data_IF_975155323598
#
_entry.id   IF_975155323598
#
_cell.length_a   1.000
_cell.length_b   1.000
_cell.length_c   1.000
_cell.angle_alpha   90.00
_cell.angle_beta   90.00
_cell.angle_gamma   90.00
#
_symmetry.space_group_name_H-M   'P 1'
#
loop_
_entity.id
_entity.type
_entity.pdbx_description
1 polymer ?
#
# COMPACT_ATOMS: atom_id res chain seq x y z
N UNK A 1 -2.58 4.19 -13.85
CA UNK A 1 -1.23 3.78 -14.67
C UNK A 1 -0.50 2.80 -13.91
N UNK A 2 0.38 1.90 -15.29
CA UNK A 2 1.00 0.50 -14.57
C UNK A 2 2.51 1.02 -13.98
N UNK A 3 2.85 0.65 -12.51
CA UNK A 3 4.23 1.07 -12.06
C UNK A 3 5.49 1.17 -13.27
N UNK A 4 6.40 1.85 -13.01
CA UNK A 4 7.57 1.45 -13.93
C UNK A 4 8.22 0.55 -13.07
N UNK A 5 7.80 0.08 -12.45
CA UNK A 5 8.85 -1.03 -11.19
C UNK A 5 8.03 -2.18 -10.84
N UNK A 6 8.98 -3.03 -10.15
CA UNK A 6 8.26 -4.28 -9.53
C UNK A 6 7.73 -3.55 -8.11
N UNK A 7 6.71 -3.96 -7.44
CA UNK A 7 6.21 -3.44 -6.10
C UNK A 7 6.15 -4.68 -5.73
N UNK A 8 6.55 -5.05 -4.53
CA UNK A 8 6.65 -5.86 -3.90
C UNK A 8 5.86 -6.06 -2.43
N UNK A 9 4.69 -6.26 -1.80
CA UNK A 9 4.14 -6.17 -0.61
C UNK A 9 4.45 -7.78 0.44
N UNK A 10 4.84 -8.52 -0.17
CA UNK A 10 4.62 -9.89 0.86
C UNK A 10 5.46 -9.91 1.71
N UNK A 11 6.28 -8.91 2.17
CA UNK A 11 6.74 -8.84 3.28
C UNK A 11 6.40 -7.78 4.03
N UNK A 12 6.72 -8.15 5.33
CA UNK A 12 6.26 -7.02 6.47
C UNK A 12 6.97 -6.85 7.48
N UNK A 13 7.96 -5.74 8.01
CA UNK A 13 8.71 -5.78 8.95
C UNK A 13 7.54 -5.59 10.32
N UNK A 14 8.13 -6.15 11.28
CA UNK A 14 7.59 -6.03 12.97
C UNK A 14 7.60 -4.37 13.71
N UNK A 15 8.69 -4.23 12.99
CA UNK A 15 9.25 -3.07 13.34
C UNK A 15 8.68 -1.66 13.39
N UNK A 16 7.67 -1.95 13.34
CA UNK A 16 6.84 -0.93 13.10
C UNK A 16 5.96 -0.08 14.26
N UNK A 17 5.22 1.33 14.09
CA UNK A 17 4.60 1.34 15.20
C UNK A 17 3.64 2.33 14.73
N UNK A 18 2.52 2.96 14.61
CA UNK A 18 1.43 4.28 14.92
C UNK A 18 2.83 5.65 14.74
N UNK A 19 2.13 6.46 13.63
CA UNK A 19 2.75 7.88 13.38
C UNK A 19 1.93 8.74 14.31
N UNK A 20 0.86 8.55 15.84
CA UNK A 20 -0.07 8.97 16.52
C UNK A 20 -0.19 10.46 15.86
N UNK A 21 -1.00 10.14 14.75
CA UNK A 21 -1.64 11.41 14.08
C UNK A 21 -0.64 12.23 13.33
N UNK A 22 0.70 12.52 13.62
CA UNK A 22 1.73 12.67 12.40
C UNK A 22 1.34 12.82 11.12
N UNK A 23 1.67 14.01 10.33
CA UNK A 23 1.75 14.17 8.87
C UNK A 23 2.90 13.31 8.36
N UNK A 24 3.10 12.84 7.45
CA UNK A 24 4.30 12.73 7.02
C UNK A 24 4.62 14.24 6.36
N UNK A 25 5.87 14.26 5.81
CA UNK A 25 6.51 15.91 6.24
C UNK A 25 7.67 15.98 5.06
N UNK A 26 8.18 14.44 4.62
CA UNK A 26 9.45 14.67 3.92
C UNK A 26 9.68 13.03 3.50
N UNK A 27 10.72 12.64 2.90
CA UNK A 27 11.33 11.44 2.72
C UNK A 27 12.95 11.41 3.18
N UNK A 28 12.79 10.58 3.82
CA UNK A 28 14.16 9.71 4.11
C UNK A 28 15.03 9.35 3.22
N UNK A 29 16.25 9.32 2.59
CA UNK A 29 16.90 8.28 1.66
C UNK A 29 18.11 8.46 2.53
N UNK A 30 17.96 6.53 2.49
CA UNK A 30 19.02 6.15 3.33
C UNK A 30 19.92 5.06 1.71
N UNK A 31 20.47 4.14 2.68
CA UNK A 31 21.57 3.06 1.91
C UNK A 31 21.85 2.32 3.29
N UNK A 32 21.84 0.75 2.79
CA UNK A 32 22.14 -0.21 3.55
C UNK A 32 23.90 -0.17 4.09
N UNK A 33 24.34 0.48 3.32
CA UNK A 33 26.12 0.72 3.52
C UNK A 33 26.87 -0.45 2.85
N UNK A 34 28.06 -0.37 3.76
CA UNK A 34 28.82 -1.99 3.69
C UNK A 34 28.48 -2.83 4.62
N UNK A 35 29.16 -4.55 3.97
CA UNK A 35 29.63 -4.20 2.97
C UNK A 35 28.60 -4.34 1.42
N UNK A 36 29.03 -3.54 0.72
CA UNK A 36 28.72 -3.50 -0.70
C UNK A 36 28.65 -4.63 -1.36
N UNK A 37 27.31 -5.26 -2.09
CA UNK A 37 26.99 -6.73 -2.24
C UNK A 37 26.37 -7.29 -2.15
N UNK A 38 25.51 -6.64 -0.90
CA UNK A 38 24.21 -7.62 -0.02
C UNK A 38 23.33 -7.25 -1.15
N UNK A 39 22.60 -8.62 -1.27
CA UNK A 39 21.25 -8.71 -2.05
C UNK A 39 20.29 -8.03 -1.22
N UNK A 40 19.22 -7.30 -2.15
CA UNK A 40 17.98 -7.17 -1.09
C UNK A 40 17.10 -7.93 -0.52
N UNK A 41 17.35 -8.99 -1.07
CA UNK A 41 16.12 -9.98 -0.02
C UNK A 41 16.82 -9.91 1.20
N UNK A 42 18.36 -10.35 1.40
CA UNK A 42 18.78 -10.29 2.67
C UNK A 42 18.07 -9.01 3.39
N UNK A 43 18.41 -7.89 2.87
CA UNK A 43 18.18 -6.45 3.72
C UNK A 43 16.96 -6.74 4.09
N UNK A 44 15.96 -7.48 3.42
CA UNK A 44 14.15 -7.25 3.56
C UNK A 44 14.12 -8.07 4.60
N UNK A 45 15.11 -9.43 4.63
CA UNK A 45 14.81 -10.30 5.54
C UNK A 45 15.17 -9.54 7.28
N UNK A 46 16.57 -9.13 6.81
CA UNK A 46 16.75 -8.55 7.90
C UNK A 46 16.18 -7.26 8.70
N UNK A 47 15.61 -6.61 8.03
CA UNK A 47 14.51 -5.59 8.44
C UNK A 47 13.29 -6.08 8.76
N UNK A 48 13.10 -6.95 8.22
CA UNK A 48 11.50 -7.91 8.21
C UNK A 48 11.87 -8.73 9.80
N UNK A 49 13.32 -8.77 10.32
CA UNK A 49 13.41 -9.64 11.63
C UNK A 49 12.85 -8.67 12.85
N UNK A 50 12.46 -9.11 13.91
CA UNK A 50 12.30 -8.24 15.33
C UNK A 50 13.39 -7.83 15.72
N UNK A 51 14.03 -8.58 16.23
CA UNK A 51 15.97 -8.47 16.23
C UNK A 51 16.62 -7.34 15.82
N UNK A 52 16.26 -6.97 14.66
CA UNK A 52 16.60 -5.74 13.61
C UNK A 52 16.29 -4.61 14.00
N UNK A 53 15.28 -4.10 15.02
CA UNK A 53 15.01 -2.95 16.03
C UNK A 53 15.27 -1.51 14.87
N UNK A 54 15.46 -1.95 13.79
CA UNK A 54 15.28 -1.10 12.79
C UNK A 54 14.21 -1.46 11.58
N UNK A 55 13.36 -0.86 10.90
CA UNK A 55 13.23 -1.15 9.64
C UNK A 55 13.22 0.69 8.70
N UNK A 56 12.68 0.19 7.40
CA UNK A 56 12.38 1.34 6.32
C UNK A 56 10.88 1.25 5.69
N UNK A 57 10.51 2.15 5.11
CA UNK A 57 9.09 1.50 4.52
C UNK A 57 9.41 1.26 3.42
N UNK A 58 10.25 1.27 2.53
CA UNK A 58 10.72 1.03 1.35
C UNK A 58 12.18 0.48 1.10
N UNK A 59 12.17 -0.74 -0.03
CA UNK A 59 13.99 -0.75 0.44
C UNK A 59 14.17 -1.03 -1.53
N UNK A 60 15.01 -0.75 -2.02
CA UNK A 60 14.65 -0.41 -3.61
C UNK A 60 16.54 -0.82 -4.42
N UNK A 61 16.13 -1.46 -5.04
CA UNK A 61 17.88 -2.38 -5.60
C UNK A 61 17.30 -2.74 -7.43
N UNK A 62 17.84 -2.25 -8.23
CA UNK A 62 17.45 -1.95 -10.19
C UNK A 62 16.07 -1.72 -10.18
N UNK A 63 14.89 -2.56 -10.68
CA UNK A 63 13.55 -2.46 -10.68
C UNK A 63 12.60 -2.69 -10.02
N UNK A 64 12.97 -3.39 -8.43
CA UNK A 64 12.43 -3.37 -7.84
C UNK A 64 12.57 -2.65 -6.12
N UNK A 65 11.01 -3.15 -5.85
CA UNK A 65 10.35 -1.87 -4.70
C UNK A 65 10.12 -2.99 -3.53
N UNK A 66 10.41 -2.74 -2.74
CA UNK A 66 10.07 -3.52 -1.60
C UNK A 66 9.30 -2.67 -0.56
N UNK A 67 8.05 -2.70 -0.14
CA UNK A 67 7.05 -2.08 0.96
C UNK A 67 6.76 -2.93 1.91
N UNK A 68 7.92 -2.91 3.15
CA UNK A 68 8.08 -3.62 4.10
C UNK A 68 7.05 -2.59 5.82
N UNK A 69 7.08 -1.51 5.17
CA UNK A 69 6.18 -0.75 6.34
C UNK A 69 5.23 0.05 5.44
N UNK A 70 3.99 0.00 5.67
CA UNK A 70 2.82 0.87 5.39
C UNK A 70 3.46 2.42 5.55
N UNK A 71 3.63 2.80 4.61
CA UNK A 71 4.03 4.98 4.71
C UNK A 71 3.40 5.23 5.97
N UNK A 72 2.03 5.31 5.82
CA UNK A 72 1.02 5.89 7.13
C UNK A 72 1.37 5.10 8.33
N UNK A 73 2.26 4.48 8.41
CA UNK A 73 3.07 3.75 9.76
C UNK A 73 3.99 4.34 10.18
N UNK A 74 4.37 4.38 11.43
CA UNK A 74 5.90 5.09 11.61
C UNK A 74 6.67 3.39 10.94
N UNK A 75 7.58 3.81 10.18
CA UNK A 75 9.08 2.85 10.65
C UNK A 75 10.17 3.46 11.38
N UNK A 76 11.04 2.32 12.36
CA UNK A 76 11.94 3.01 12.79
C UNK A 76 13.28 2.82 11.97
N UNK A 77 13.59 4.01 11.22
CA UNK A 77 14.69 4.04 9.88
C UNK A 77 15.68 5.58 10.47
N UNK A 78 15.20 6.36 11.48
CA UNK A 78 15.41 7.30 11.00
C UNK A 78 16.78 7.99 12.50
N UNK A 79 16.98 6.92 13.60
CA UNK A 79 17.02 7.03 15.50
C UNK A 79 16.70 8.51 15.49
N UNK A 80 15.45 8.74 14.91
CA UNK A 80 15.49 10.38 15.48
C UNK A 80 13.58 9.80 15.65
N UNK A 81 13.14 9.64 16.68
CA UNK A 81 11.61 9.63 16.91
C UNK A 81 11.00 10.41 15.77
N UNK A 82 11.72 11.87 15.97
CA UNK A 82 10.65 12.95 15.11
C UNK A 82 10.92 12.32 13.23
N UNK A 83 11.92 12.08 13.26
CA UNK A 83 12.07 11.37 11.76
C UNK A 83 11.57 10.37 11.57
N UNK A 84 10.98 9.90 12.39
CA UNK A 84 10.87 8.15 12.27
C UNK A 84 9.15 8.43 12.36
N UNK A 85 8.66 9.70 12.70
CA UNK A 85 6.99 10.18 12.81
C UNK A 85 6.74 10.67 11.60
N UNK A 86 7.81 11.95 10.98
CA UNK A 86 7.10 12.73 9.64
C UNK A 86 7.80 12.29 8.83
N UNK A 87 8.65 11.18 8.62
CA UNK A 87 9.05 11.34 7.17
C UNK A 87 9.27 9.42 6.50
N UNK A 88 8.88 9.21 5.41
CA UNK A 88 9.28 7.86 5.05
C UNK A 88 10.46 7.68 4.71
N UNK A 89 11.14 6.28 5.04
CA UNK A 89 12.17 6.07 4.76
C UNK A 89 12.52 5.25 3.26
N UNK A 90 13.26 5.36 2.25
CA UNK A 90 14.15 4.94 1.26
C UNK A 90 15.61 4.31 1.70
N UNK A 91 15.46 2.90 2.03
CA UNK A 91 16.78 1.72 1.78
C UNK A 91 17.23 2.03 -0.07
N UNK A 92 18.00 2.29 -0.13
CA UNK A 92 18.63 2.23 -1.30
C UNK A 92 19.80 1.55 -1.63
N UNK A 93 19.50 0.84 -2.76
CA UNK A 93 21.13 -0.25 -2.96
C UNK A 93 22.38 0.49 -3.34
N UNK A 94 23.23 0.12 -2.41
CA UNK A 94 24.93 0.83 -2.72
C UNK A 94 25.82 0.44 -4.03
N UNK A 95 25.30 -0.50 -4.31
CA UNK A 95 25.64 -1.48 -5.32
C UNK A 95 25.98 -0.66 -6.55
N UNK A 96 27.47 -0.59 -7.12
CA UNK A 96 27.32 0.74 -8.51
C UNK A 96 27.04 -0.03 -9.47
N UNK A 97 27.07 -1.45 -9.62
CA UNK A 97 26.23 -2.16 -11.11
C UNK A 97 24.77 -1.63 -10.88
N UNK A 98 24.69 -1.47 -9.96
CA UNK A 98 22.40 -1.55 -9.31
C UNK A 98 22.41 0.41 -9.53
N UNK A 99 23.63 1.05 -10.06
CA UNK A 99 23.24 2.64 -9.44
C UNK A 99 21.76 3.14 -10.10
N UNK A 100 22.23 3.09 -11.76
CA UNK A 100 21.36 3.51 -12.91
C UNK A 100 20.14 3.09 -12.66
N UNK A 101 19.48 1.77 -12.52
CA UNK A 101 18.17 1.53 -12.46
C UNK A 101 17.52 1.39 -11.33
N UNK A 102 18.08 1.44 -10.17
CA UNK A 102 17.46 1.94 -8.75
C UNK A 102 17.57 3.51 -8.60
N UNK A 103 18.60 4.39 -9.16
CA UNK A 103 18.24 5.82 -9.02
C UNK A 103 16.92 6.39 -9.89
N UNK A 104 16.70 5.36 -11.06
CA UNK A 104 15.31 5.38 -12.36
C UNK A 104 14.09 5.13 -11.14
N UNK A 105 14.36 4.13 -10.26
CA UNK A 105 12.91 3.40 -9.78
C UNK A 105 13.03 4.18 -8.42
N UNK A 106 14.13 4.42 -7.90
CA UNK A 106 13.71 5.86 -6.43
C UNK A 106 13.25 6.81 -7.01
N UNK A 107 13.70 7.60 -7.90
CA UNK A 107 12.81 8.54 -9.02
C UNK A 107 11.31 8.48 -8.81
N UNK A 108 10.86 7.44 -9.59
CA UNK A 108 9.43 6.61 -9.69
C UNK A 108 8.70 6.77 -9.02
N UNK A 109 9.46 5.86 -7.66
CA UNK A 109 8.90 5.88 -6.26
C UNK A 109 8.22 7.27 -5.59
N UNK A 110 9.54 8.37 -5.86
CA UNK A 110 9.58 8.99 -5.14
C UNK A 110 8.15 10.16 -5.30
N UNK A 111 8.20 10.22 -7.26
CA UNK A 111 7.21 10.23 -7.59
C UNK A 111 5.83 10.25 -7.37
N UNK A 112 5.31 9.06 -7.22
CA UNK A 112 4.19 7.85 -6.77
C UNK A 112 3.49 8.35 -5.38
N UNK A 113 5.17 8.66 -4.43
CA UNK A 113 5.00 9.22 -3.18
C UNK A 113 4.48 10.84 -3.17
N UNK A 114 4.78 11.29 -3.93
CA UNK A 114 4.56 13.08 -4.15
C UNK A 114 2.86 12.96 -4.45
N UNK A 115 3.05 12.62 -5.57
CA UNK A 115 1.71 12.38 -6.31
C UNK A 115 0.21 12.22 -4.85
N UNK A 116 1.23 11.31 -3.81
CA UNK A 116 -0.02 10.93 -2.97
C UNK A 116 0.22 12.28 -1.42
N UNK A 117 1.27 11.97 -1.24
CA UNK A 117 1.60 12.65 0.21
C UNK A 117 1.72 14.76 -0.45
N UNK A 118 1.52 14.87 -1.30
CA UNK A 118 1.92 15.91 -2.07
C UNK A 118 3.48 16.52 -1.54
N UNK A 119 3.86 17.63 -2.32
CA UNK A 119 5.63 18.34 -2.71
C UNK A 119 6.56 17.91 -1.11
N UNK A 120 6.80 16.35 -1.19
CA UNK A 120 7.53 16.02 0.37
C UNK A 120 9.30 16.53 -0.41
N UNK A 121 9.97 17.05 0.58
CA UNK A 121 11.16 17.15 0.19
C UNK A 121 11.76 15.84 0.40
N UNK A 122 13.41 15.63 -0.12
CA UNK A 122 13.94 14.60 -0.05
C UNK A 122 15.00 15.16 1.14
N UNK A 123 14.97 14.08 2.38
CA UNK A 123 16.40 14.49 3.24
C UNK A 123 17.30 13.70 3.28
N UNK A 124 18.85 13.67 3.75
CA UNK A 124 19.28 12.52 4.05
C UNK A 124 19.15 12.22 5.64
N UNK A 125 19.99 10.87 5.77
CA UNK A 125 19.50 10.59 7.12
C UNK A 125 20.19 11.01 8.11
N UNK A 126 21.47 11.51 7.91
CA UNK A 126 22.61 12.66 8.65
C UNK A 126 21.41 13.91 9.28
N UNK A 127 20.60 13.94 8.36
CA UNK A 127 19.62 15.03 8.79
C UNK A 127 19.34 14.99 10.13
N UNK A 128 18.87 13.78 10.85
CA UNK A 128 18.53 13.32 11.70
C UNK A 128 19.18 13.15 13.09
N UNK A 129 20.48 12.32 12.38
CA UNK A 129 21.51 11.83 13.29
C UNK A 129 22.59 11.93 12.63
N UNK A 130 23.98 11.91 13.46
CA UNK A 130 25.23 11.50 13.03
C UNK A 130 25.41 10.24 12.45
N UNK A 131 25.79 10.46 10.64
CA UNK A 131 26.12 9.48 10.12
C UNK A 131 26.54 9.43 8.98
N UNK A 132 27.44 8.55 8.02
CA UNK A 132 27.52 8.97 6.97
C UNK A 132 26.22 8.24 5.79
N UNK A 133 25.30 8.16 6.03
CA UNK A 133 24.12 7.71 5.13
C UNK A 133 23.17 8.79 4.74
N UNK A 134 23.13 9.18 3.86
CA UNK A 134 22.80 7.45 2.40
C UNK A 134 24.73 7.61 1.76
N UNK A 135 25.66 7.99 2.14
CA UNK A 135 26.77 7.90 1.38
C UNK A 135 26.66 8.37 0.13
N UNK A 136 27.17 8.34 -0.83
CA UNK A 136 27.03 8.35 -2.21
C UNK A 136 26.14 9.08 -3.07
N UNK A 137 24.42 9.18 -2.27
CA UNK A 137 23.61 9.25 -3.17
C UNK A 137 23.26 10.65 -3.25
N UNK A 138 22.87 11.06 -4.61
CA UNK A 138 22.58 12.24 -4.78
C UNK A 138 21.00 12.70 -5.08
N UNK A 139 20.74 13.44 -3.83
CA UNK A 139 19.03 13.94 -3.90
C UNK A 139 19.07 14.50 -4.49
N UNK A 140 19.84 15.48 -4.48
CA UNK A 140 19.85 16.68 -5.79
C UNK A 140 19.11 16.03 -7.02
N UNK A 141 19.69 15.06 -7.72
CA UNK A 141 19.35 14.35 -8.84
C UNK A 141 18.39 13.57 -8.90
N UNK A 142 18.16 12.85 -7.64
CA UNK A 142 17.02 11.92 -7.32
C UNK A 142 15.78 12.85 -7.69
N UNK A 143 15.58 13.89 -6.74
CA UNK A 143 14.75 15.38 -6.76
C UNK A 143 14.09 15.57 -8.59
N UNK A 144 15.26 16.50 -8.88
CA UNK A 144 14.79 16.09 -10.37
C UNK A 144 14.33 15.51 -11.36
N UNK A 145 15.18 13.75 -11.37
CA UNK A 145 14.42 12.96 -12.27
C UNK A 145 13.09 12.43 -11.27
N UNK A 146 12.47 12.45 -10.27
CA UNK A 146 11.34 12.33 -9.77
C UNK A 146 10.41 13.30 -10.05
N UNK A 147 10.73 14.87 -10.52
CA UNK A 147 9.75 16.09 -10.84
C UNK A 147 9.70 15.48 -12.24
N UNK A 148 10.93 14.90 -13.51
CA UNK A 148 10.44 14.68 -14.93
C UNK A 148 9.77 13.95 -15.44
N UNK A 149 9.98 12.99 -14.16
CA UNK A 149 8.89 11.61 -14.39
C UNK A 149 7.53 12.17 -14.15
N UNK A 150 7.18 13.13 -13.12
CA UNK A 150 5.72 13.53 -12.71
C UNK A 150 5.44 14.64 -13.82
N UNK A 151 5.82 14.96 -15.12
CA UNK A 151 5.46 16.13 -16.04
C UNK A 151 5.87 16.24 -16.98
N UNK A 152 6.61 14.70 -17.59
CA UNK A 152 6.31 14.63 -18.94
C UNK A 152 5.77 13.24 -19.45
N UNK A 153 4.76 14.30 -20.20
CA UNK A 153 4.22 13.97 -21.53
C UNK A 153 5.31 13.39 -22.42
N UNK A 154 6.08 11.89 -22.54
CA UNK A 154 6.71 11.64 -23.44
C UNK A 154 6.38 12.48 -24.65
N UNK A 155 7.24 12.92 -25.41
CA UNK A 155 7.41 13.32 -26.71
C UNK A 155 6.78 11.87 -27.87
N UNK A 156 5.35 11.70 -28.36
CA UNK A 156 4.99 10.89 -28.93
C UNK A 156 5.56 11.13 -30.18
N UNK A 157 6.99 10.65 -30.45
CA UNK A 157 7.57 10.59 -31.66
C UNK A 157 6.61 10.13 -32.90
N UNK A 158 6.36 11.03 -33.27
CA UNK A 158 5.31 11.58 -34.94
C UNK A 158 4.75 10.03 -35.37
N UNK A 159 3.77 9.32 -35.45
CA UNK A 159 2.65 8.44 -35.93
C UNK A 159 2.06 9.29 -36.60
N UNK A 160 1.43 9.68 -37.43
CA UNK A 160 0.20 10.13 -37.98
C UNK A 160 -0.90 9.27 -38.08
N UNK A 161 -0.93 8.17 -37.18
CA UNK A 161 -2.07 7.35 -37.19
C UNK A 161 -3.64 8.25 -36.52
N UNK A 162 -4.08 8.47 -37.24
CA UNK A 162 -5.50 9.63 -37.18
C UNK A 162 -6.19 8.56 -35.75
N UNK A 163 -6.69 9.49 -34.78
CA UNK A 163 -7.47 9.09 -33.59
C UNK A 163 -8.50 7.80 -34.18
N UNK A 164 -8.51 6.52 -34.06
CA UNK A 164 -9.61 5.13 -34.19
C UNK A 164 -10.50 6.12 -33.37
N UNK A 165 -11.60 5.66 -33.32
CA UNK A 165 -13.07 6.16 -32.87
C UNK A 165 -12.76 5.42 -31.15
N UNK A 166 -12.81 6.11 -30.22
CA UNK A 166 -13.12 5.51 -28.69
C UNK A 166 -14.13 4.71 -29.07
N UNK A 167 -14.32 3.60 -28.97
CA UNK A 167 -15.44 2.73 -28.44
C UNK A 167 -16.47 3.40 -27.71
N UNK A 168 -17.34 3.14 -27.71
CA UNK A 168 -18.24 3.70 -26.08
C UNK A 168 -17.66 2.52 -24.98
N UNK A 169 -17.72 3.22 -23.82
CA UNK A 169 -16.65 2.56 -22.88
C UNK A 169 -18.43 1.52 -22.32
N UNK A 170 -18.18 0.69 -22.90
CA UNK A 170 -18.60 -0.50 -22.38
C UNK A 170 -19.14 -0.53 -20.83
N UNK A 171 -20.27 -0.35 -21.06
CA UNK A 171 -20.79 -0.16 -19.42
C UNK A 171 -20.51 -1.19 -18.39
N UNK A 172 -19.83 -1.34 -17.76
CA UNK A 172 -19.30 -2.38 -17.06
C UNK A 172 -20.23 -3.09 -16.42
N UNK A 173 -19.90 -4.84 -16.58
CA UNK A 173 -21.10 -5.72 -15.98
C UNK A 173 -20.97 -5.48 -14.30
N UNK A 174 -22.37 -6.25 -14.42
CA UNK A 174 -22.31 -5.99 -12.49
C UNK A 174 -21.46 -7.43 -12.23
N UNK A 175 -21.45 -7.25 -10.51
CA UNK A 175 -20.84 -8.32 -9.85
C UNK A 175 -21.59 -9.73 -10.50
N UNK A 176 -20.85 -11.04 -10.12
CA UNK A 176 -21.95 -12.35 -10.06
C UNK A 176 -21.65 -12.18 -8.59
N UNK A 177 -23.31 -12.47 -8.03
CA UNK A 177 -23.80 -12.54 -6.61
C UNK A 177 -23.43 -13.94 -6.18
N UNK A 178 -22.13 -14.70 -5.92
CA UNK A 178 -21.69 -15.86 -6.09
C UNK A 178 -21.71 -16.26 -4.67
N UNK A 179 -21.13 -15.09 -3.66
CA UNK A 179 -21.12 -15.30 -2.29
C UNK A 179 -19.18 -15.37 -2.27
N UNK A 180 -18.39 -15.93 -3.08
CA UNK A 180 -17.02 -16.03 -3.50
C UNK A 180 -16.68 -14.40 -3.16
N UNK A 181 -15.65 -14.30 -2.29
CA UNK A 181 -14.82 -12.92 -2.08
C UNK A 181 -13.82 -12.96 -2.85
N UNK A 182 -13.78 -13.11 -4.23
CA UNK A 182 -13.02 -12.81 -5.29
C UNK A 182 -11.99 -11.45 -5.48
N UNK A 183 -11.19 -11.28 -6.97
CA UNK A 183 -10.40 -10.56 -7.43
C UNK A 183 -11.51 -8.95 -7.96
N UNK A 184 -13.23 -9.81 -8.30
CA UNK A 184 -13.27 -9.43 -8.94
C UNK A 184 -14.39 -8.03 -8.10
N UNK A 185 -14.63 -8.87 -6.89
CA UNK A 185 -15.49 -7.97 -5.39
C UNK A 185 -14.70 -7.53 -4.99
N UNK A 186 -13.21 -7.79 -4.66
CA UNK A 186 -12.41 -6.48 -4.42
C UNK A 186 -11.90 -5.31 -5.11
N UNK A 187 -12.15 -5.48 -6.40
CA UNK A 187 -11.59 -4.34 -7.18
C UNK A 187 -12.83 -3.42 -7.15
N UNK A 188 -14.01 -4.31 -7.38
CA UNK A 188 -15.47 -3.24 -7.21
C UNK A 188 -15.35 -2.32 -5.68
N UNK A 189 -14.92 -3.14 -4.46
CA UNK A 189 -15.06 -2.44 -3.28
C UNK A 189 -14.19 -1.20 -3.04
N UNK A 190 -12.57 -1.29 -3.89
CA UNK A 190 -11.56 -0.57 -3.92
C UNK A 190 -12.02 0.64 -4.72
N UNK A 191 -12.36 0.28 -6.04
CA UNK A 191 -13.19 1.74 -6.45
C UNK A 191 -14.46 2.52 -5.96
N UNK A 192 -15.42 1.52 -5.08
CA UNK A 192 -16.07 1.99 -4.40
C UNK A 192 -15.61 2.95 -3.21
N UNK A 193 -14.61 2.64 -2.51
CA UNK A 193 -13.99 3.25 -1.24
C UNK A 193 -13.31 4.25 -1.58
N UNK A 194 -12.68 4.38 -2.76
CA UNK A 194 -12.25 5.15 -3.22
C UNK A 194 -12.87 6.90 -3.85
N UNK A 195 -14.50 5.96 -4.24
CA UNK A 195 -15.18 7.30 -4.39
C UNK A 195 -15.87 8.01 -2.87
N UNK A 196 -15.97 6.87 -2.40
CA UNK A 196 -16.66 7.43 -1.07
C UNK A 196 -16.18 7.99 0.31
N UNK A 197 -14.91 7.47 0.14
CA UNK A 197 -13.89 8.64 1.40
C UNK A 197 -12.65 8.76 0.75
N UNK A 198 -12.55 8.69 -0.67
CA UNK A 198 -11.02 9.34 -1.21
C UNK A 198 -10.16 8.48 -0.80
N UNK A 199 -10.19 7.32 -0.36
CA UNK A 199 -9.30 6.30 -0.01
C UNK A 199 -7.70 6.40 -0.82
N UNK A 200 -7.98 6.61 -1.87
CA UNK A 200 -7.30 6.24 -2.93
C UNK A 200 -5.96 4.87 -2.41
N UNK A 201 -6.94 3.97 -2.74
CA UNK A 201 -6.04 2.59 -3.26
C UNK A 201 -6.19 1.90 -3.86
N UNK A 202 -5.31 1.33 -4.37
CA UNK A 202 -5.00 0.88 -5.79
C UNK A 202 -5.43 0.00 -5.93
N UNK A 203 -6.09 -0.10 -6.97
CA UNK A 203 -7.67 -1.22 -7.77
C UNK A 203 -6.92 -2.56 -8.51
N UNK A 204 -5.90 -3.01 -7.03
CA UNK A 204 -5.33 -4.03 -7.39
C UNK A 204 -6.33 -5.66 -7.43
N UNK A 205 -7.67 -5.72 -6.55
CA UNK A 205 -8.23 -6.70 -6.24
C UNK A 205 -7.59 -7.73 -5.41
N UNK A 206 -7.04 -7.06 -4.64
CA UNK A 206 -6.00 -7.67 -3.13
C UNK A 206 -6.88 -6.94 -2.26
N UNK A 207 -7.67 -7.51 -0.67
CA UNK A 207 -7.91 -6.77 0.41
C UNK A 207 -7.09 -7.00 1.13
N UNK A 208 -6.02 -5.89 1.13
CA UNK A 208 -4.94 -6.18 2.26
C UNK A 208 -4.66 -5.30 3.40
N UNK A 209 -4.47 -4.67 4.07
CA UNK A 209 -4.22 -3.52 5.08
C UNK A 209 -4.89 -2.21 4.70
N UNK A 210 -4.50 -2.10 3.83
CA UNK A 210 -4.60 -0.37 3.33
C UNK A 210 -5.92 -0.66 2.86
N UNK A 211 -6.78 -1.64 2.31
CA UNK A 211 -8.12 -1.50 1.54
C UNK A 211 -8.91 -2.06 2.74
N UNK A 212 -8.78 -2.59 3.87
CA UNK A 212 -9.24 -2.75 5.60
C UNK A 212 -9.68 -1.34 5.84
N UNK A 213 -8.45 -0.76 5.94
CA UNK A 213 -8.07 0.80 6.69
C UNK A 213 -9.42 1.41 5.81
N UNK A 214 -9.27 1.66 4.36
CA UNK A 214 -9.91 2.41 3.72
C UNK A 214 -11.75 2.04 3.96
N UNK A 215 -11.72 0.85 4.22
CA UNK A 215 -13.14 0.26 4.74
C UNK A 215 -13.75 0.59 5.88
N UNK A 216 -12.80 0.50 7.16
CA UNK A 216 -12.75 1.18 8.48
C UNK A 216 -13.00 2.61 8.35
N UNK A 217 -12.53 3.35 7.68
CA UNK A 217 -12.36 4.92 8.04
C UNK A 217 -14.06 4.88 7.21
N UNK A 218 -14.42 4.22 5.92
CA UNK A 218 -16.22 4.29 5.71
C UNK A 218 -16.93 3.64 6.31
N UNK A 219 -17.19 2.69 7.53
CA UNK A 219 -17.44 2.48 8.28
C UNK A 219 -17.62 3.19 9.43
N UNK A 220 -16.71 3.70 10.07
CA UNK A 220 -16.95 4.73 11.09
C UNK A 220 -17.45 6.33 10.66
N UNK A 221 -17.49 6.14 9.02
CA UNK A 221 -18.11 7.65 8.87
C UNK A 221 -19.70 7.41 8.28
N UNK A 222 -20.03 6.07 7.97
CA UNK A 222 -21.51 5.45 7.95
C UNK A 222 -22.73 5.09 8.89
N UNK A 223 -21.45 4.76 10.05
CA UNK A 223 -22.61 3.85 10.87
C UNK A 223 -21.93 4.36 12.39
N UNK A 224 -20.74 5.34 12.64
CA UNK A 224 -20.60 5.75 13.97
C UNK A 224 -19.35 4.69 14.63
N UNK A 225 -19.41 3.79 14.37
CA UNK A 225 -18.95 2.31 14.50
C UNK A 225 -17.86 2.40 15.70
N UNK A 226 -16.82 3.61 15.87
CA UNK A 226 -15.69 3.48 16.75
C UNK A 226 -14.61 2.28 16.52
N UNK A 227 -14.58 1.71 14.81
CA UNK A 227 -13.84 0.85 14.71
C UNK A 227 -12.34 1.31 14.77
N UNK A 228 -11.13 0.78 14.83
CA UNK A 228 -9.63 1.10 15.06
C UNK A 228 -9.40 1.02 13.89
N UNK A 229 -8.85 2.07 13.03
CA UNK A 229 -8.04 2.37 11.99
C UNK A 229 -7.02 2.00 11.78
N UNK A 230 -6.26 0.39 11.45
CA UNK A 230 -5.47 -0.54 11.93
C UNK A 230 -4.98 -0.99 10.29
N UNK A 231 -6.19 -1.38 9.81
CA UNK A 231 -5.84 -2.00 8.29
C UNK A 231 -6.14 -3.41 8.93
N UNK A 232 -6.74 -4.20 10.50
CA UNK A 232 -6.56 -5.28 10.25
C UNK A 232 -8.27 -5.85 10.36
N UNK A 233 -8.41 -7.25 10.18
CA UNK A 233 -9.17 -8.01 10.49
C UNK A 233 -8.90 -8.87 11.94
N UNK A 234 -9.36 -9.12 13.06
CA UNK A 234 -9.35 -10.01 13.79
C UNK A 234 -10.02 -10.88 13.95
N UNK A 235 -9.94 -12.09 14.79
CA UNK A 235 -10.71 -13.12 15.12
C UNK A 235 -11.35 -13.79 13.84
N UNK A 236 -10.92 -14.29 13.16
CA UNK A 236 -11.87 -14.70 11.63
C UNK A 236 -12.03 -16.81 11.75
N UNK A 237 -12.73 -17.20 11.33
CA UNK A 237 -13.51 -18.88 11.24
C UNK A 237 -12.81 -19.03 10.29
N UNK A 238 -12.78 -18.69 8.83
CA UNK A 238 -12.30 -18.81 7.99
C UNK A 238 -10.98 -18.21 7.40
N UNK A 239 -9.72 -19.15 6.65
CA UNK A 239 -8.71 -18.59 6.11
C UNK A 239 -9.36 -17.84 4.79
N UNK A 240 -8.27 -16.80 4.34
CA UNK A 240 -8.60 -15.85 3.07
C UNK A 240 -8.71 -16.64 2.30
N UNK A 241 -7.91 -17.71 1.63
CA UNK A 241 -8.23 -18.96 0.40
C UNK A 241 -9.37 -19.20 0.44
N UNK A 242 -10.12 -19.93 1.58
CA UNK A 242 -11.53 -20.70 1.54
C UNK A 242 -12.34 -19.65 1.19
N UNK A 243 -12.39 -18.49 1.48
CA UNK A 243 -13.31 -17.43 0.94
C UNK A 243 -13.44 -17.00 -0.39
N UNK A 244 -12.29 -16.40 -1.25
CA UNK A 244 -12.09 -16.87 -2.04
C UNK A 244 -10.11 -15.86 -2.33
N UNK A 245 -10.12 -15.88 -4.02
CA UNK A 245 -8.55 -15.04 -3.89
C UNK A 245 -8.62 -13.23 -3.85
N UNK A 246 -9.43 -12.77 -3.01
CA UNK A 246 -9.76 -11.80 -3.60
C UNK A 246 -8.87 -11.16 -2.04
N UNK A 247 -8.72 -11.60 -0.81
CA UNK A 247 -8.51 -11.63 0.31
C UNK A 247 -6.88 -11.53 0.25
N UNK A 248 -5.99 -10.69 0.98
CA UNK A 248 -4.66 -11.04 1.40
C UNK A 248 -4.51 -11.82 2.50
N UNK A 249 -3.60 -12.39 3.04
CA UNK A 249 -3.61 -12.95 4.39
C UNK A 249 -2.98 -11.88 5.56
N UNK A 250 -2.08 -11.16 4.42
CA UNK A 250 -1.83 -10.06 5.39
C UNK A 250 -3.16 -8.98 6.04
N UNK A 251 -3.10 -8.66 7.35
CA UNK A 251 -4.48 -7.80 7.79
C UNK A 251 -5.25 -9.02 7.85
N UNK A 252 -5.41 -10.25 8.27
CA UNK A 252 -5.98 -11.25 8.39
C UNK A 252 -5.55 -11.93 10.46
N UNK A 253 -6.32 -11.70 10.60
CA UNK A 253 -6.29 -13.39 11.85
C UNK A 253 -7.42 -14.20 11.73
N UNK A 254 -6.69 -15.82 11.55
CA UNK A 254 -7.58 -16.52 11.75
C UNK A 254 -7.11 -17.54 12.91
N UNK A 255 -8.47 -17.06 13.49
CA UNK A 255 -8.48 -18.02 14.93
C UNK A 255 -9.45 -19.25 14.86
N UNK A 256 -9.67 -19.87 13.71
CA UNK A 256 -10.55 -21.05 13.81
C UNK A 256 -12.38 -21.03 14.59
N UNK A 257 -13.18 -21.98 13.99
CA UNK A 257 -13.88 -22.58 14.84
C UNK A 257 -14.83 -21.26 15.79
N UNK A 258 -13.70 -20.77 17.09
CA UNK A 258 -14.11 -20.14 18.31
C UNK A 258 -14.15 -18.73 18.07
N UNK A 259 -14.00 -18.45 16.61
CA UNK A 259 -13.93 -16.91 16.36
C UNK A 259 -15.23 -15.83 17.20
N UNK A 260 -14.18 -14.97 17.67
CA UNK A 260 -15.68 -14.05 18.10
C UNK A 260 -16.13 -12.82 17.73
N UNK A 261 -15.71 -13.26 15.80
CA UNK A 261 -15.53 -11.97 14.73
C UNK A 261 -14.73 -10.82 15.32
N UNK A 262 -14.74 -9.78 13.89
CA UNK A 262 -14.17 -8.65 13.79
C UNK A 262 -15.40 -7.59 13.98
N UNK A 263 -14.77 -6.24 14.68
CA UNK A 263 -16.09 -5.42 14.86
C UNK A 263 -15.90 -4.52 13.29
N UNK A 264 -14.89 -4.59 12.45
CA UNK A 264 -14.98 -3.98 11.37
C UNK A 264 -16.04 -5.18 10.64
N UNK A 265 -15.95 -6.20 11.02
CA UNK A 265 -16.94 -7.23 9.80
C UNK A 265 -18.33 -7.40 10.23
N UNK A 266 -18.50 -6.74 11.73
CA UNK A 266 -19.81 -6.23 11.84
C UNK A 266 -20.42 -5.44 11.50
N UNK A 267 -19.49 -4.11 11.39
CA UNK A 267 -19.54 -2.67 10.48
C UNK A 267 -20.53 -3.42 9.23
N UNK A 268 -19.34 -3.96 8.69
CA UNK A 268 -19.75 -4.05 7.23
C UNK A 268 -21.20 -4.97 7.18
N UNK A 269 -21.49 -5.92 7.97
CA UNK A 269 -22.35 -6.68 7.57
C UNK A 269 -23.71 -5.96 8.21
N UNK A 270 -23.85 -4.88 9.51
CA UNK A 270 -24.85 -4.27 9.39
C UNK A 270 -25.00 -2.99 8.09
N UNK A 271 -24.26 -2.90 7.68
CA UNK A 271 -24.28 -1.78 7.03
C UNK A 271 -24.74 -2.22 5.35
N UNK A 272 -24.07 -3.22 4.82
CA UNK A 272 -24.96 -4.35 3.77
C UNK A 272 -25.84 -5.27 4.23
N UNK A 273 -26.58 -5.39 5.60
CA UNK A 273 -27.42 -6.30 5.74
C UNK A 273 -27.31 -7.61 6.19
N UNK A 274 -26.43 -7.88 6.48
CA UNK A 274 -25.91 -9.52 6.37
C UNK A 274 -26.14 -9.92 8.78
N UNK A 275 -26.26 -11.24 8.45
CA UNK A 275 -26.01 -11.22 9.86
C UNK A 275 -24.66 -10.99 10.59
N UNK A 276 -25.04 -9.91 11.76
CA UNK A 276 -23.99 -9.20 12.63
C UNK A 276 -23.05 -10.46 13.68
N UNK A 277 -22.75 -11.62 13.19
CA UNK A 277 -21.40 -12.71 13.58
C UNK A 277 -20.29 -11.91 13.52
N UNK A 278 -19.71 -10.83 12.86
CA UNK A 278 -18.45 -10.45 12.61
C UNK A 278 -17.45 -11.37 12.32
N UNK A 279 -17.92 -12.68 11.42
CA UNK A 279 -17.21 -13.37 10.72
C UNK A 279 -17.80 -13.43 9.12
N UNK A 280 -16.52 -12.97 7.90
CA UNK A 280 -16.60 -13.24 6.70
C UNK A 280 -17.32 -14.54 6.31
N UNK A 281 -18.05 -14.97 5.61
CA UNK A 281 -18.67 -15.93 4.90
C UNK A 281 -19.75 -15.93 3.47
N UNK A 282 -19.82 -16.62 3.17
CA UNK A 282 -20.87 -16.83 1.88
C UNK A 282 -21.82 -15.79 2.14
N UNK A 283 -22.69 -15.39 2.97
CA UNK A 283 -23.82 -14.38 3.36
C UNK A 283 -23.15 -13.30 2.92
N UNK A 284 -22.60 -12.90 4.27
CA UNK A 284 -21.91 -11.65 3.89
C UNK A 284 -21.00 -10.87 2.29
N UNK A 285 -20.63 -12.13 1.97
CA UNK A 285 -19.84 -11.88 0.48
C UNK A 285 -21.13 -11.63 -0.10
N UNK A 286 -22.43 -12.65 -0.30
CA UNK A 286 -23.32 -12.09 -1.31
C UNK A 286 -24.38 -10.60 -0.89
N UNK A 287 -24.27 -10.33 0.81
CA UNK A 287 -24.75 -8.97 0.72
C UNK A 287 -23.37 -7.71 0.36
N UNK A 288 -22.64 -8.00 0.07
CA UNK A 288 -21.03 -6.78 -0.12
C UNK A 288 -21.25 -7.10 -1.44
N UNK A 289 -21.70 -8.18 -2.27
CA UNK A 289 -21.61 -8.02 -4.30
C UNK A 289 -23.09 -7.00 -4.49
N UNK A 290 -24.02 -7.45 -3.92
CA UNK A 290 -25.51 -7.21 -3.77
C UNK A 290 -25.42 -5.60 -3.87
N UNK A 291 -24.46 -5.02 -2.54
CA UNK A 291 -24.07 -3.54 -2.20
C UNK A 291 -23.69 -3.31 -2.87
N UNK A 292 -22.64 -3.11 -3.44
CA UNK A 292 -21.59 -2.90 -4.78
C UNK A 292 -22.15 -2.48 -6.02
N UNK A 293 -23.36 -3.89 -6.59
CA UNK A 293 -23.91 -3.16 -7.48
C UNK A 293 -24.81 -2.13 -7.64
N UNK A 294 -25.52 -2.18 -6.64
CA UNK A 294 -26.85 -1.14 -6.31
C UNK A 294 -25.62 0.07 -6.60
N UNK A 295 -24.56 0.20 -6.18
CA UNK A 295 -23.79 1.16 -5.93
C UNK A 295 -22.91 1.75 -7.31
N UNK A 296 -23.46 0.79 -8.35
CA UNK A 296 -22.71 1.17 -9.66
C UNK A 296 -20.86 0.58 -9.59
N UNK A 297 -20.63 0.03 -8.54
CA UNK A 297 -19.52 -0.73 -8.20
C UNK A 297 -19.32 -1.54 -9.26
N UNK A 298 -19.33 -1.86 -10.49
CA UNK A 298 -19.10 -2.91 -11.27
C UNK A 298 -17.60 -3.09 -11.46
N UNK A 299 -17.38 -4.16 -12.56
CA UNK A 299 -16.32 -5.40 -12.70
C UNK A 299 -15.12 -4.62 -13.55
#
# INVERSE_FOLDING_TARGET
MSRSYKYITSRTSPNRSSRKGHKVASITVHWWGNPVGQKIGGIVEWLCNPRAGASAHYVVSGDTVYCIVDPDQKAWHSGSNRGNLTSIGLELDPNASMRESTEKTAAALIADLRAHYGNLPLRPHSSWVSTACPGNWDLGRLDSLSKAGSGAKLPVGGSTAAPLPSKPKAKKAPLKVDGRWGTKTTKALQRFLNKAVDADVVVDGRMGPRTWRALQVYLNKVEGSGIYLDGLIENQSYKPEELGNGISPNGWEYTGRRSKGSKTIRGLQRHVGADDDGVVYEGTTKKLQEFLNKHGARE
#
